data_IF_060207765254
#
_entry.id   IF_060207765254
#
_cell.length_a   1.000
_cell.length_b   1.000
_cell.length_c   1.000
_cell.angle_alpha   90.00
_cell.angle_beta   90.00
_cell.angle_gamma   90.00
#
_symmetry.space_group_name_H-M   'P 1'
#
loop_
_entity.id
_entity.type
_entity.pdbx_description
1 polymer ?
#
# COMPACT_ATOMS: atom_id res chain seq x y z
N UNK A 1 -4.30 47.37 47.41
CA UNK A 1 -5.02 46.21 46.33
C UNK A 1 -4.65 44.41 46.89
N UNK A 2 -6.09 44.39 47.35
CA UNK A 2 -5.91 42.97 47.91
C UNK A 2 -5.54 41.72 47.25
N UNK A 3 -4.90 41.41 47.00
CA UNK A 3 -4.72 39.96 45.87
C UNK A 3 -5.27 38.59 46.89
N UNK A 4 -5.78 38.15 46.35
CA UNK A 4 -6.81 37.19 47.03
C UNK A 4 -5.45 35.94 46.45
N UNK A 5 -5.10 34.95 47.71
CA UNK A 5 -3.88 34.34 47.65
C UNK A 5 -4.92 33.12 46.74
N UNK A 6 -5.92 32.63 46.94
CA UNK A 6 -6.76 31.65 46.36
C UNK A 6 -6.18 31.19 44.55
N UNK A 7 -5.96 33.47 43.95
CA UNK A 7 -5.63 33.42 42.29
C UNK A 7 -4.41 32.89 42.24
N UNK A 8 -4.02 33.09 43.00
CA UNK A 8 -1.97 32.80 42.70
C UNK A 8 -1.97 31.14 42.58
N UNK A 9 -2.51 30.26 43.63
CA UNK A 9 -2.79 29.10 43.39
C UNK A 9 -3.21 28.25 42.24
N UNK A 10 -3.92 29.11 41.99
CA UNK A 10 -5.39 28.34 40.58
C UNK A 10 -4.43 28.96 39.59
N UNK A 11 -3.54 29.68 39.15
CA UNK A 11 -3.00 30.11 37.84
C UNK A 11 -1.76 29.08 37.81
N UNK A 12 -0.85 28.93 38.75
CA UNK A 12 0.39 28.15 39.16
C UNK A 12 -0.55 26.29 38.69
N UNK A 13 -1.66 26.25 39.60
CA UNK A 13 -2.44 24.70 38.83
C UNK A 13 -2.67 24.66 37.85
N UNK A 14 -3.53 26.14 37.29
CA UNK A 14 -3.60 25.88 35.68
C UNK A 14 -2.05 25.70 34.56
N UNK A 15 -1.35 26.20 34.89
CA UNK A 15 0.01 26.73 33.96
C UNK A 15 0.85 25.12 34.12
N UNK A 16 0.44 24.62 35.53
CA UNK A 16 1.37 23.37 35.72
C UNK A 16 0.56 22.25 34.67
N UNK A 17 -1.11 21.78 34.82
CA UNK A 17 -1.60 21.16 34.24
C UNK A 17 -1.62 21.55 32.36
N UNK A 18 -1.48 22.71 32.26
CA UNK A 18 -1.81 23.55 30.83
C UNK A 18 0.14 22.76 30.11
N UNK A 19 0.90 22.89 31.26
CA UNK A 19 2.09 22.71 30.56
C UNK A 19 2.01 20.96 30.40
N UNK A 20 1.66 20.42 31.23
CA UNK A 20 1.65 18.70 31.25
C UNK A 20 0.56 18.33 30.25
N UNK A 21 -0.16 18.79 29.97
CA UNK A 21 -1.54 19.10 28.65
C UNK A 21 -0.70 18.96 27.45
N UNK A 22 0.30 19.83 27.53
CA UNK A 22 0.84 19.98 26.43
C UNK A 22 2.02 19.30 25.52
N UNK A 23 2.61 18.63 26.94
CA UNK A 23 3.65 17.72 26.93
C UNK A 23 3.12 16.36 26.32
N UNK A 24 1.88 15.85 27.10
CA UNK A 24 1.06 14.34 26.42
C UNK A 24 0.46 14.93 25.33
N UNK A 25 -0.19 15.95 24.63
CA UNK A 25 -0.12 16.45 23.32
C UNK A 25 0.83 16.58 22.15
N UNK A 26 2.03 16.69 22.35
CA UNK A 26 2.82 16.81 21.45
C UNK A 26 3.44 15.51 21.63
N UNK A 27 3.41 14.66 23.00
CA UNK A 27 4.06 13.13 23.31
C UNK A 27 3.21 11.87 22.03
N UNK A 28 1.85 12.52 22.57
CA UNK A 28 0.53 11.71 21.58
C UNK A 28 0.51 12.41 20.00
N UNK A 29 0.99 13.29 19.34
CA UNK A 29 0.53 13.58 18.25
C UNK A 29 2.49 13.04 17.54
N UNK A 30 3.79 13.00 18.33
CA UNK A 30 4.50 12.90 17.98
C UNK A 30 4.50 10.81 17.41
N UNK A 31 4.10 10.45 18.76
CA UNK A 31 3.75 8.77 18.22
C UNK A 31 2.88 8.19 17.58
N UNK A 32 1.89 9.47 17.40
CA UNK A 32 0.94 9.22 16.03
C UNK A 32 1.71 9.40 14.48
N UNK A 33 2.44 10.11 14.59
CA UNK A 33 3.75 10.54 13.32
C UNK A 33 4.63 9.21 13.24
N UNK A 34 4.45 8.87 14.54
CA UNK A 34 5.86 7.90 14.37
C UNK A 34 5.23 6.06 13.92
N UNK A 35 3.41 5.90 14.37
CA UNK A 35 3.33 4.72 13.90
C UNK A 35 2.98 4.46 12.34
N UNK A 36 2.37 5.74 12.26
CA UNK A 36 2.20 5.72 10.55
C UNK A 36 3.19 5.35 9.50
N UNK A 37 4.22 5.90 9.99
CA UNK A 37 5.73 5.56 9.19
C UNK A 37 6.37 4.36 9.61
N UNK A 38 6.31 3.33 10.94
CA UNK A 38 6.33 2.46 10.92
C UNK A 38 5.60 1.39 10.10
N UNK A 39 4.08 1.80 10.19
CA UNK A 39 2.74 1.21 9.42
C UNK A 39 3.59 0.75 8.14
N UNK A 40 3.42 2.16 7.46
CA UNK A 40 3.48 2.55 5.98
C UNK A 40 5.29 1.32 5.66
N UNK A 41 6.63 1.62 6.44
CA UNK A 41 7.55 0.77 6.24
C UNK A 41 7.29 -0.86 5.88
N UNK A 42 6.67 -1.41 7.15
CA UNK A 42 6.30 -2.70 7.23
C UNK A 42 5.29 -3.16 6.27
N UNK A 43 3.93 -2.66 5.45
CA UNK A 43 3.40 -2.70 5.04
C UNK A 43 4.29 -3.07 3.28
N UNK A 44 5.02 -1.47 2.72
CA UNK A 44 5.48 -1.51 1.84
C UNK A 44 6.29 -3.14 1.59
N UNK A 45 7.12 -3.12 2.58
CA UNK A 45 8.08 -4.40 3.20
C UNK A 45 7.33 -6.06 2.49
N UNK A 46 6.12 -5.42 3.55
CA UNK A 46 5.25 -7.54 3.40
C UNK A 46 4.82 -7.01 1.81
N UNK A 47 4.28 -5.79 1.17
CA UNK A 47 3.76 -6.11 0.03
C UNK A 47 4.56 -5.87 -1.23
N UNK A 48 5.77 -5.66 -1.12
CA UNK A 48 7.10 -5.55 -1.91
C UNK A 48 7.40 -7.21 -2.48
N UNK A 49 7.53 -7.79 -1.01
CA UNK A 49 7.87 -9.27 -0.86
C UNK A 49 7.03 -9.92 -1.43
N UNK A 50 5.47 -9.87 -1.16
CA UNK A 50 4.36 -10.72 -2.05
C UNK A 50 4.46 -10.50 -3.64
N UNK A 51 4.79 -9.27 -3.84
CA UNK A 51 4.60 -8.74 -4.95
C UNK A 51 5.71 -9.96 -5.86
N UNK A 52 7.33 -9.65 -5.56
CA UNK A 52 8.33 -10.50 -5.54
C UNK A 52 7.75 -11.65 -5.84
N UNK A 53 7.24 -12.43 -4.83
CA UNK A 53 6.79 -14.11 -4.63
C UNK A 53 5.65 -14.20 -5.46
N UNK A 54 4.46 -13.07 -5.96
CA UNK A 54 3.87 -13.15 -7.43
C UNK A 54 4.62 -13.39 -8.66
N UNK A 55 5.54 -12.44 -8.59
CA UNK A 55 6.19 -12.33 -9.98
C UNK A 55 7.24 -13.60 -10.37
N UNK A 56 7.96 -14.37 -9.35
CA UNK A 56 8.43 -15.72 -9.25
C UNK A 56 7.32 -17.28 -9.77
N UNK A 57 6.33 -16.74 -9.40
CA UNK A 57 4.72 -17.85 -10.00
C UNK A 57 4.46 -17.76 -10.63
N UNK A 58 4.25 -15.87 -10.77
CA UNK A 58 3.96 -15.88 -12.86
C UNK A 58 5.01 -16.30 -13.85
N UNK A 59 6.38 -15.93 -13.60
CA UNK A 59 7.05 -16.44 -14.22
C UNK A 59 7.89 -17.66 -14.83
N UNK A 60 6.93 -18.22 -14.35
CA UNK A 60 6.86 -19.81 -14.69
C UNK A 60 5.53 -19.81 -15.65
N UNK A 61 4.87 -19.18 -16.13
CA UNK A 61 3.79 -19.21 -17.11
C UNK A 61 4.23 -18.14 -18.30
N UNK A 62 3.97 -18.39 -19.74
CA UNK A 62 4.48 -18.18 -21.13
C UNK A 62 3.98 -16.92 -21.00
N UNK A 63 4.04 -15.70 -20.12
CA UNK A 63 2.87 -14.43 -20.58
C UNK A 63 3.10 -14.19 -22.33
N UNK A 64 3.72 -14.18 -23.29
CA UNK A 64 4.09 -13.91 -25.17
C UNK A 64 2.74 -14.92 -25.78
N UNK A 65 2.26 -15.57 -24.85
CA UNK A 65 1.18 -16.01 -25.31
C UNK A 65 -0.39 -15.71 -25.13
N UNK A 66 -0.48 -14.97 -23.98
CA UNK A 66 -1.25 -14.08 -23.74
C UNK A 66 -1.56 -12.80 -24.68
N UNK A 67 -2.53 -13.24 -25.59
CA UNK A 67 -3.15 -12.34 -26.25
C UNK A 67 -4.49 -11.77 -25.25
N UNK A 68 -5.09 -10.68 -25.68
CA UNK A 68 -6.02 -10.05 -25.28
C UNK A 68 -7.39 -10.93 -25.71
N UNK A 69 -7.36 -11.13 -26.59
CA UNK A 69 -8.24 -12.27 -27.17
C UNK A 69 -8.38 -13.55 -26.83
N UNK A 70 -7.58 -13.66 -26.15
CA UNK A 70 -7.62 -15.51 -25.80
C UNK A 70 -7.87 -15.57 -23.95
N UNK A 71 -8.40 -14.70 -23.37
CA UNK A 71 -9.39 -14.51 -22.38
C UNK A 71 -9.57 -15.70 -21.89
N UNK A 72 -10.30 -16.89 -23.03
CA UNK A 72 -10.51 -17.94 -22.63
C UNK A 72 -9.27 -19.82 -22.95
N UNK A 73 -8.09 -19.18 -23.22
CA UNK A 73 -7.76 -19.77 -22.82
C UNK A 73 -6.75 -20.57 -21.82
N UNK A 74 -6.30 -21.91 -22.38
CA UNK A 74 -6.17 -22.66 -20.78
C UNK A 74 -5.03 -22.11 -20.24
N UNK A 75 -4.19 -21.55 -21.05
CA UNK A 75 -2.96 -20.73 -19.98
C UNK A 75 -3.60 -19.71 -19.12
N UNK A 76 -4.60 -18.34 -19.58
CA UNK A 76 -5.37 -17.62 -18.80
C UNK A 76 -5.75 -18.15 -17.61
N UNK A 77 -6.86 -19.10 -17.87
CA UNK A 77 -7.50 -20.24 -16.82
C UNK A 77 -6.33 -20.34 -15.70
N UNK A 78 -5.11 -21.19 -16.18
CA UNK A 78 -3.93 -21.57 -15.82
C UNK A 78 -3.78 -20.55 -14.69
N UNK A 79 -3.33 -19.26 -15.27
CA UNK A 79 -2.76 -18.02 -14.57
C UNK A 79 -3.52 -17.30 -13.31
N UNK A 80 -5.44 -17.60 -13.81
CA UNK A 80 -5.92 -17.29 -12.74
C UNK A 80 -6.61 -18.21 -11.48
N UNK A 81 -6.32 -19.34 -11.99
CA UNK A 81 -6.24 -20.06 -10.87
C UNK A 81 -4.99 -20.26 -9.67
N UNK A 82 -3.49 -20.12 -10.36
CA UNK A 82 -2.65 -20.30 -9.48
C UNK A 82 -2.74 -18.74 -8.59
N UNK A 83 -2.88 -17.20 -9.69
CA UNK A 83 -3.09 -16.09 -9.05
C UNK A 83 -4.27 -16.08 -7.93
N UNK A 84 -5.55 -17.00 -8.14
CA UNK A 84 -6.14 -16.56 -7.04
C UNK A 84 -5.96 -17.45 -5.91
N UNK A 85 -5.10 -18.82 -5.97
CA UNK A 85 -4.77 -19.16 -4.89
C UNK A 85 -3.64 -18.49 -4.19
N UNK A 86 -2.86 -17.70 -4.83
CA UNK A 86 -1.79 -16.91 -4.44
C UNK A 86 -2.26 -15.77 -3.41
N UNK A 87 -3.78 -15.31 -4.03
CA UNK A 87 -4.24 -13.95 -3.42
C UNK A 87 -4.93 -14.24 -1.84
N UNK A 88 -5.32 -15.57 -2.23
CA UNK A 88 -6.30 -16.12 -0.93
C UNK A 88 -5.21 -16.65 0.35
N UNK A 89 -3.82 -17.53 -0.16
CA UNK A 89 -2.87 -17.67 0.77
C UNK A 89 -1.96 -16.48 1.20
N UNK A 90 -1.55 -15.44 0.66
CA UNK A 90 -1.04 -14.22 0.85
C UNK A 90 -2.25 -13.44 1.45
N UNK A 91 -2.82 -13.48 1.48
CA UNK A 91 -4.21 -12.52 2.08
C UNK A 91 -4.38 -11.29 1.56
N UNK A 92 -3.99 -11.39 0.27
CA UNK A 92 -4.01 -10.00 -0.39
C UNK A 92 -4.92 -9.37 -1.00
N UNK A 93 -5.57 -7.82 -0.81
CA UNK A 93 -6.72 -7.11 -1.10
C UNK A 93 -6.56 -7.12 -2.74
N UNK A 94 -5.99 -7.24 -3.20
CA UNK A 94 -5.96 -7.38 -5.16
C UNK A 94 -4.62 -7.34 -5.59
N UNK A 95 -4.69 -8.32 -6.79
CA UNK A 95 -3.53 -8.53 -7.09
C UNK A 95 -3.23 -8.31 -8.42
N UNK A 96 -2.41 -7.42 -9.38
CA UNK A 96 -3.02 -6.70 -10.68
C UNK A 96 -1.84 -7.14 -11.26
N UNK A 97 -1.76 -8.03 -12.53
CA UNK A 97 -0.54 -7.93 -13.09
C UNK A 97 -0.67 -7.21 -14.45
N UNK A 98 0.65 -6.15 -14.75
CA UNK A 98 0.13 -5.45 -16.10
C UNK A 98 1.76 -5.51 -17.13
N UNK A 99 1.53 -5.05 -18.02
CA UNK A 99 2.19 -4.84 -19.25
C UNK A 99 3.33 -4.11 -19.41
N UNK A 100 4.49 -4.18 -19.66
CA UNK A 100 5.42 -2.82 -19.74
C UNK A 100 4.24 -1.43 -20.50
N UNK A 101 3.41 -1.46 -21.17
CA UNK A 101 2.64 -0.71 -21.71
C UNK A 101 1.52 -0.36 -20.72
N UNK A 102 1.32 -0.60 -19.78
CA UNK A 102 -0.05 -0.50 -18.78
C UNK A 102 -1.19 -1.00 -19.02
N UNK A 103 -0.85 -2.14 -19.54
CA UNK A 103 -2.27 -2.96 -20.00
C UNK A 103 -2.05 -3.69 -18.97
N UNK A 104 -3.55 -4.47 -18.77
CA UNK A 104 -3.50 -5.29 -17.54
C UNK A 104 -3.62 -6.64 -18.07
N UNK A 105 -3.15 -7.65 -17.57
CA UNK A 105 -3.09 -9.33 -18.18
C UNK A 105 -3.61 -10.18 -17.01
N UNK A 106 -3.92 -9.30 -15.52
CA UNK A 106 -4.19 -10.13 -14.60
C UNK A 106 -5.24 -8.95 -12.90
N UNK A 107 -6.58 -9.10 -12.99
CA UNK A 107 -6.86 -9.03 -12.20
C UNK A 107 -7.69 -9.79 -10.87
N UNK A 108 -7.05 -10.36 -9.65
CA UNK A 108 -8.15 -10.91 -8.75
C UNK A 108 -9.39 -10.09 -8.82
N UNK A 109 -10.04 -9.29 -8.60
CA UNK A 109 -11.30 -8.70 -8.51
C UNK A 109 -12.16 -8.35 -9.51
N UNK A 110 -11.49 -8.65 -10.85
CA UNK A 110 -12.01 -8.48 -12.26
C UNK A 110 -13.00 -7.46 -12.70
N UNK A 111 -12.04 -5.98 -11.92
CA UNK A 111 -12.54 -4.64 -12.24
C UNK A 111 -12.50 -4.40 -13.29
N UNK A 112 -10.97 -4.49 -13.92
CA UNK A 112 -10.70 -4.40 -15.49
C UNK A 112 -10.61 -5.60 -15.79
N UNK A 113 -10.83 -5.50 -17.18
CA UNK A 113 -10.60 -5.96 -18.29
C UNK A 113 -9.37 -5.94 -18.62
N UNK A 114 -9.01 -7.74 -19.41
CA UNK A 114 -8.25 -8.03 -19.95
C UNK A 114 -7.36 -6.72 -21.18
N UNK A 115 -6.44 -6.10 -20.86
CA UNK A 115 -5.95 -5.10 -22.35
C UNK A 115 -6.22 -3.61 -22.10
N UNK A 116 -6.86 -3.20 -21.02
CA UNK A 116 -7.58 -2.23 -20.30
C UNK A 116 -6.25 -1.19 -19.93
N UNK A 117 -5.83 -0.01 -20.14
CA UNK A 117 -5.12 0.62 -19.27
C UNK A 117 -5.63 1.04 -17.81
N UNK A 118 -4.57 0.71 -17.01
CA UNK A 118 -4.85 0.73 -15.85
C UNK A 118 -4.49 2.58 -15.09
N UNK A 119 -5.78 2.96 -15.11
CA UNK A 119 -5.38 4.45 -14.73
C UNK A 119 -4.19 4.69 -13.72
N UNK A 120 -4.61 3.56 -12.64
CA UNK A 120 -3.89 4.59 -11.38
C UNK A 120 -2.25 4.29 -11.70
N UNK A 121 -2.00 3.49 -12.54
CA UNK A 121 -0.81 3.51 -13.28
C UNK A 121 0.19 4.81 -13.94
N UNK A 122 -0.66 5.75 -14.15
CA UNK A 122 -0.81 6.68 -15.15
C UNK A 122 -0.16 8.06 -13.46
N UNK A 123 -1.10 7.67 -12.54
CA UNK A 123 -0.70 8.67 -11.64
C UNK A 123 0.54 8.51 -10.58
N UNK A 124 0.58 7.18 -10.33
CA UNK A 124 1.85 6.43 -10.01
C UNK A 124 2.78 6.18 -10.67
N UNK A 125 3.03 7.12 -12.03
CA UNK A 125 3.96 7.15 -13.15
C UNK A 125 5.56 6.25 -12.56
N UNK A 126 5.70 7.08 -11.80
CA UNK A 126 7.64 6.94 -11.21
C UNK A 126 7.60 5.86 -10.39
N UNK A 127 7.04 5.36 -9.51
CA UNK A 127 7.03 4.38 -9.08
C UNK A 127 6.77 3.03 -10.03
N UNK A 128 5.78 3.35 -11.17
CA UNK A 128 6.22 2.70 -12.01
C UNK A 128 6.94 1.97 -12.99
N UNK A 129 7.40 3.09 -13.48
CA UNK A 129 8.67 3.06 -14.24
C UNK A 129 10.16 2.56 -13.32
N UNK A 130 9.79 3.03 -12.17
CA UNK A 130 10.87 2.04 -11.00
C UNK A 130 10.55 0.52 -11.03
N UNK A 131 9.73 -0.35 -10.77
CA UNK A 131 8.94 -1.25 -11.38
C UNK A 131 9.77 -2.16 -12.60
N UNK A 132 9.57 -1.25 -13.44
CA UNK A 132 10.31 -1.43 -14.98
C UNK A 132 11.25 -1.74 -14.91
N UNK A 133 12.00 -0.89 -13.99
CA UNK A 133 13.32 -1.25 -14.00
C UNK A 133 14.24 -2.35 -13.27
N UNK A 134 13.16 -2.86 -12.60
CA UNK A 134 13.50 -4.06 -11.56
C UNK A 134 13.53 -3.72 -10.02
N UNK A 135 13.33 -2.43 -10.03
CA UNK A 135 13.35 -1.67 -8.41
C UNK A 135 11.65 -1.84 -7.88
N UNK A 136 11.14 -2.81 -7.00
CA UNK A 136 10.65 -2.60 -6.31
C UNK A 136 9.97 -1.31 -5.82
N UNK A 137 8.86 -0.93 -5.77
CA UNK A 137 8.45 0.20 -5.54
C UNK A 137 6.75 0.00 -4.89
N UNK A 138 6.45 0.50 -3.74
CA UNK A 138 5.49 0.48 -3.08
C UNK A 138 5.40 2.22 -3.31
N UNK A 139 3.62 2.39 -3.49
CA UNK A 139 3.39 3.60 -3.66
C UNK A 139 2.03 3.58 -2.46
N UNK A 140 1.99 5.09 -1.50
CA UNK A 140 0.91 5.13 -0.62
C UNK A 140 -0.59 4.41 -0.73
#
# INVERSE_FOLDING_TARGET
>A
MHFKPTRLRSQLILAFTLQTGLIFFLAGFYIEWQLQRVIEKELGAKLTTAAKLAALSAAKIPFLALTPSDSTSRTAQYLRREMQNFVQTAELSRLVIATPERKILYDSRHQIELGQEYIRLRVDALEFARALRGEPAASP
#
